data_IF_533410926606
#
_entry.id   IF_533410926606
#
_cell.length_a   1.000
_cell.length_b   1.000
_cell.length_c   1.000
_cell.angle_alpha   90.00
_cell.angle_beta   90.00
_cell.angle_gamma   90.00
#
_symmetry.space_group_name_H-M   'P 1'
#
loop_
_entity.id
_entity.type
_entity.pdbx_description
1 polymer ?
#
# COMPACT_ATOMS: atom_id res chain seq x y z
N UNK A 1 63.07 17.71 -73.82
CA UNK A 1 64.06 17.71 -73.04
C UNK A 1 64.13 16.99 -72.07
N UNK A 2 64.63 16.25 -71.42
CA UNK A 2 65.20 15.83 -69.96
C UNK A 2 64.30 15.97 -69.04
N UNK A 3 63.69 14.90 -68.21
CA UNK A 3 64.34 13.91 -67.18
C UNK A 3 63.84 14.81 -65.78
N UNK A 4 63.10 14.09 -65.04
CA UNK A 4 63.62 13.16 -63.79
C UNK A 4 62.93 12.58 -62.76
N UNK A 5 62.73 11.24 -62.71
CA UNK A 5 62.04 10.87 -61.54
C UNK A 5 62.83 11.20 -59.96
N UNK A 6 61.75 11.47 -59.27
CA UNK A 6 61.96 11.20 -57.81
C UNK A 6 61.11 9.86 -57.26
N UNK A 7 61.36 8.69 -57.09
CA UNK A 7 60.87 8.04 -55.80
C UNK A 7 60.43 8.56 -54.78
N UNK A 8 58.88 8.67 -54.29
CA UNK A 8 58.86 8.77 -52.77
C UNK A 8 58.01 7.71 -51.65
N UNK A 9 58.98 7.45 -51.37
CA UNK A 9 58.44 5.78 -50.20
C UNK A 9 57.40 6.50 -49.27
N UNK A 10 56.20 5.58 -49.57
CA UNK A 10 55.13 5.73 -48.87
C UNK A 10 55.23 5.28 -47.42
N UNK A 11 55.36 6.46 -46.11
CA UNK A 11 55.08 6.08 -44.37
C UNK A 11 53.36 5.39 -44.02
N UNK A 12 53.45 4.50 -44.39
CA UNK A 12 52.16 3.83 -43.79
C UNK A 12 52.36 4.21 -42.17
N UNK A 13 51.16 5.58 -42.00
CA UNK A 13 50.58 5.94 -40.27
C UNK A 13 49.68 5.06 -39.94
N UNK A 14 49.83 4.05 -39.04
CA UNK A 14 48.85 3.36 -38.54
C UNK A 14 48.04 4.20 -37.45
N UNK A 15 46.92 4.47 -37.76
CA UNK A 15 45.87 5.10 -36.74
C UNK A 15 45.60 4.44 -35.49
N UNK A 16 46.03 4.39 -34.59
CA UNK A 16 45.45 3.22 -33.55
C UNK A 16 44.30 4.25 -32.68
N UNK A 17 42.98 3.54 -33.07
CA UNK A 17 41.65 4.42 -32.63
C UNK A 17 41.67 3.45 -30.92
N UNK A 18 41.95 4.47 -30.05
CA UNK A 18 41.44 3.71 -28.89
C UNK A 18 40.46 4.30 -28.72
N UNK A 19 39.60 3.31 -28.69
CA UNK A 19 37.64 3.44 -28.05
C UNK A 19 37.84 3.28 -26.47
N UNK A 20 38.07 4.75 -26.09
CA UNK A 20 37.52 4.78 -24.37
C UNK A 20 36.00 4.06 -24.41
N UNK A 21 36.50 3.13 -24.04
CA UNK A 21 34.93 2.74 -23.14
C UNK A 21 34.81 3.28 -22.07
N UNK A 22 34.21 3.91 -22.09
CA UNK A 22 33.74 4.89 -20.68
C UNK A 22 32.57 3.62 -20.14
N UNK A 23 33.17 3.03 -19.03
CA UNK A 23 32.30 2.15 -18.55
C UNK A 23 31.35 3.15 -17.40
N UNK A 24 30.47 3.31 -17.28
CA UNK A 24 28.91 3.87 -16.80
C UNK A 24 29.30 3.05 -15.94
N UNK A 25 29.81 2.86 -14.40
CA UNK A 25 29.93 2.54 -13.23
C UNK A 25 28.42 3.09 -12.90
N UNK A 26 27.16 2.60 -13.13
CA UNK A 26 26.28 3.31 -11.55
C UNK A 26 26.55 2.54 -10.73
N UNK A 27 26.47 3.69 -9.89
CA UNK A 27 26.50 3.57 -8.47
C UNK A 27 25.24 2.85 -8.22
N UNK A 28 25.21 1.53 -7.63
CA UNK A 28 24.43 1.15 -6.75
C UNK A 28 23.95 1.88 -5.83
N UNK A 29 23.23 2.44 -5.50
CA UNK A 29 22.60 3.05 -4.67
C UNK A 29 22.71 2.41 -3.49
N UNK A 30 23.59 2.55 -2.19
CA UNK A 30 23.70 1.52 -1.23
C UNK A 30 22.01 1.54 -0.41
N UNK A 31 21.04 0.20 -1.05
CA UNK A 31 19.64 -0.18 -0.48
C UNK A 31 19.79 -0.24 1.03
N UNK A 32 18.99 0.87 1.50
CA UNK A 32 18.54 0.84 3.02
C UNK A 32 18.42 -0.34 2.92
N UNK A 33 18.41 -0.93 4.63
CA UNK A 33 17.95 -2.31 5.04
C UNK A 33 17.16 -2.50 5.18
N UNK A 34 16.30 -3.30 3.38
CA UNK A 34 15.14 -4.09 3.68
C UNK A 34 14.40 -4.54 4.89
N UNK A 35 13.74 -4.39 5.64
CA UNK A 35 13.04 -5.57 6.95
C UNK A 35 12.71 -6.86 6.33
N UNK A 36 12.65 -7.07 5.21
CA UNK A 36 12.10 -8.40 4.49
C UNK A 36 13.39 -8.78 3.54
N UNK A 37 13.91 -9.82 3.75
CA UNK A 37 14.78 -10.72 2.80
C UNK A 37 14.55 -10.92 2.11
N UNK A 38 15.04 -10.64 0.44
CA UNK A 38 14.22 -10.97 -1.21
C UNK A 38 13.81 -12.17 -1.22
N UNK A 39 14.32 -13.03 -0.83
CA UNK A 39 13.79 -14.37 -0.89
C UNK A 39 12.90 -15.12 0.09
N UNK A 40 12.22 -13.93 0.77
CA UNK A 40 10.92 -14.51 1.64
C UNK A 40 9.89 -14.99 0.53
N UNK A 41 9.41 -15.88 1.00
CA UNK A 41 8.16 -16.96 0.69
C UNK A 41 7.04 -16.29 1.36
N UNK A 42 6.27 -16.07 0.41
CA UNK A 42 4.59 -15.74 1.52
C UNK A 42 3.80 -16.88 1.81
N UNK A 43 2.89 -17.13 2.76
CA UNK A 43 2.29 -17.86 3.10
C UNK A 43 1.27 -17.59 2.40
N UNK A 44 0.48 -19.17 1.99
CA UNK A 44 -0.85 -19.09 1.31
C UNK A 44 -1.72 -19.62 2.09
N UNK A 45 -2.62 -19.04 2.10
CA UNK A 45 -4.11 -19.21 3.43
C UNK A 45 -5.01 -20.18 2.56
N UNK A 46 -5.57 -21.29 3.65
CA UNK A 46 -6.98 -21.70 3.07
C UNK A 46 -7.74 -21.06 2.04
N UNK A 47 -7.57 -21.76 1.06
CA UNK A 47 -8.75 -21.60 -0.31
C UNK A 47 -10.04 -20.97 0.41
N UNK A 48 -10.18 -19.61 0.15
CA UNK A 48 -11.75 -19.26 0.07
C UNK A 48 -13.15 -20.05 -0.33
N UNK A 49 -14.01 -20.38 0.91
CA UNK A 49 -15.24 -21.41 0.27
C UNK A 49 -15.70 -20.81 -1.12
N UNK A 50 -16.03 -19.55 -0.68
CA UNK A 50 -16.53 -19.02 -2.49
C UNK A 50 -16.01 -19.37 -3.78
N UNK A 51 -14.64 -19.14 -3.83
CA UNK A 51 -13.37 -19.63 -5.04
C UNK A 51 -13.80 -21.31 -5.36
N UNK A 52 -13.94 -21.87 -3.71
CA UNK A 52 -14.22 -23.61 -4.29
C UNK A 52 -15.12 -24.23 -5.10
N UNK A 53 -16.13 -23.63 -4.29
CA UNK A 53 -17.75 -23.43 -5.07
C UNK A 53 -17.74 -22.83 -6.25
N UNK A 54 -17.34 -21.29 -6.82
CA UNK A 54 -16.80 -20.93 -8.36
C UNK A 54 -16.25 -21.70 -9.15
N UNK A 55 -15.30 -22.24 -8.10
CA UNK A 55 -14.01 -23.44 -9.31
C UNK A 55 -14.63 -24.62 -9.38
N UNK A 56 -15.82 -25.47 -8.62
CA UNK A 56 -16.84 -26.29 -9.16
C UNK A 56 -17.77 -26.06 -10.21
N UNK A 57 -18.50 -24.68 -10.10
CA UNK A 57 -19.63 -24.37 -10.54
C UNK A 57 -18.79 -24.08 -12.38
N UNK A 58 -17.70 -23.50 -12.24
CA UNK A 58 -16.99 -23.56 -14.04
C UNK A 58 -16.68 -25.05 -14.14
N UNK A 59 -15.79 -25.63 -13.18
CA UNK A 59 -15.73 -26.99 -13.93
C UNK A 59 -16.83 -27.92 -14.29
N UNK A 60 -18.28 -27.53 -13.85
CA UNK A 60 -19.62 -28.40 -13.98
C UNK A 60 -20.09 -27.84 -15.29
N UNK A 61 -19.78 -26.75 -16.17
CA UNK A 61 -20.10 -26.20 -16.74
C UNK A 61 -19.30 -26.00 -18.27
N UNK A 62 -18.13 -26.65 -17.87
CA UNK A 62 -17.11 -27.34 -18.82
C UNK A 62 -16.33 -25.74 -18.94
N UNK A 63 -16.28 -25.02 -18.47
CA UNK A 63 -15.58 -23.97 -18.66
C UNK A 63 -14.36 -24.25 -17.34
N UNK A 64 -13.59 -24.90 -18.03
CA UNK A 64 -12.27 -25.07 -17.16
C UNK A 64 -10.90 -24.04 -17.28
N UNK A 65 -10.98 -23.41 -18.35
CA UNK A 65 -9.92 -22.66 -18.19
C UNK A 65 -10.03 -21.21 -17.43
N UNK A 66 -11.51 -20.57 -17.03
CA UNK A 66 -11.57 -19.96 -15.89
C UNK A 66 -11.73 -20.44 -14.40
N UNK A 67 -12.04 -22.11 -14.55
CA UNK A 67 -11.85 -22.51 -13.51
C UNK A 67 -10.00 -22.80 -12.88
N UNK A 68 -9.60 -22.48 -13.34
CA UNK A 68 -8.01 -22.86 -13.42
C UNK A 68 -7.39 -22.01 -13.30
N UNK A 69 -7.92 -20.15 -13.79
CA UNK A 69 -7.92 -19.16 -13.05
C UNK A 69 -7.92 -18.64 -11.74
N UNK A 70 -9.42 -19.61 -11.49
CA UNK A 70 -9.67 -19.14 -10.25
C UNK A 70 -9.06 -19.70 -9.22
N UNK A 71 -8.68 -20.99 -9.57
CA UNK A 71 -7.84 -21.63 -8.31
C UNK A 71 -6.54 -21.30 -8.45
N UNK A 72 -6.10 -20.65 -9.56
CA UNK A 72 -4.47 -20.07 -9.50
C UNK A 72 -4.61 -18.90 -8.71
N UNK A 73 -5.60 -17.88 -8.85
CA UNK A 73 -5.12 -16.66 -7.96
C UNK A 73 -5.65 -17.05 -6.48
N UNK A 74 -6.52 -18.25 -6.13
CA UNK A 74 -6.89 -18.34 -5.00
C UNK A 74 -6.00 -19.21 -3.85
N UNK A 75 -4.84 -19.41 -4.81
CA UNK A 75 -4.10 -20.42 -4.54
C UNK A 75 -2.58 -19.60 -4.19
N UNK A 76 -2.64 -18.29 -4.51
CA UNK A 76 -1.48 -17.16 -4.73
C UNK A 76 -1.87 -16.81 -3.01
N UNK A 77 -0.61 -16.64 -2.85
CA UNK A 77 0.00 -15.61 -1.24
C UNK A 77 -0.98 -14.38 -1.19
N UNK A 78 -1.34 -14.34 -0.46
CA UNK A 78 -2.23 -13.37 0.21
C UNK A 78 -2.80 -12.90 1.64
N UNK A 79 -2.77 -11.43 2.27
CA UNK A 79 -3.34 -11.79 3.51
C UNK A 79 -4.13 -12.28 4.29
N UNK A 80 -3.89 -12.75 5.36
CA UNK A 80 -4.84 -12.54 6.53
C UNK A 80 -5.76 -12.00 7.07
N UNK A 81 -7.22 -11.53 7.10
CA UNK A 81 -7.69 -10.27 8.01
C UNK A 81 -8.07 -10.54 9.21
N UNK A 82 -7.97 -9.65 10.33
CA UNK A 82 -8.62 -9.90 11.50
C UNK A 82 -8.90 -8.91 11.74
N UNK A 83 -10.48 -9.25 11.92
CA UNK A 83 -11.90 -7.71 12.24
C UNK A 83 -12.40 -7.77 13.42
N UNK A 84 -11.90 -8.85 14.67
CA UNK A 84 -13.02 -8.95 15.36
C UNK A 84 -12.63 -9.38 16.52
N UNK A 85 -13.61 -10.14 17.47
CA UNK A 85 -12.94 -11.22 18.57
C UNK A 85 -12.64 -10.60 20.16
N UNK A 86 -11.99 -11.31 20.33
CA UNK A 86 -12.05 -11.57 22.01
C UNK A 86 -10.07 -11.05 21.86
N UNK A 87 -9.69 -10.84 22.97
CA UNK A 87 -7.90 -10.95 22.79
C UNK A 87 -7.50 -12.38 22.95
N UNK A 88 -8.36 -13.08 23.69
CA UNK A 88 -7.86 -14.49 23.64
C UNK A 88 -8.42 -15.38 22.43
N UNK A 89 -9.53 -14.80 21.98
CA UNK A 89 -9.77 -15.93 20.61
C UNK A 89 -8.63 -14.97 19.40
N UNK A 90 -8.73 -13.70 19.04
CA UNK A 90 -8.04 -12.89 18.03
C UNK A 90 -6.30 -13.78 18.18
N UNK A 91 -5.36 -13.83 19.53
CA UNK A 91 -4.22 -14.70 20.09
C UNK A 91 -4.53 -16.17 19.32
N UNK A 92 -5.53 -17.02 19.57
CA UNK A 92 -5.61 -18.23 19.00
C UNK A 92 -5.56 -18.00 17.76
N UNK A 93 -6.30 -17.32 17.45
CA UNK A 93 -6.73 -17.31 15.82
C UNK A 93 -4.85 -17.39 14.73
N UNK A 94 -4.77 -16.20 15.43
CA UNK A 94 -3.03 -15.74 15.11
C UNK A 94 -2.62 -16.36 15.06
N UNK A 95 -1.75 -17.06 16.46
CA UNK A 95 -1.24 -18.30 16.21
C UNK A 95 -1.31 -19.32 15.84
N UNK A 96 -2.31 -19.88 15.28
CA UNK A 96 -2.45 -21.10 14.47
C UNK A 96 -2.00 -20.58 12.87
N UNK A 97 -2.53 -19.67 12.28
CA UNK A 97 -1.65 -19.07 11.06
C UNK A 97 -0.58 -18.73 10.87
N UNK A 98 0.33 -18.01 11.81
CA UNK A 98 1.43 -18.39 11.94
C UNK A 98 2.59 -19.19 11.92
N UNK A 99 2.14 -20.10 13.46
CA UNK A 99 2.37 -21.70 13.30
C UNK A 99 2.70 -22.61 12.29
N UNK A 100 1.09 -22.10 11.56
CA UNK A 100 1.11 -22.85 10.19
C UNK A 100 1.85 -22.59 9.08
N UNK A 101 2.10 -21.42 8.50
CA UNK A 101 3.21 -20.63 8.43
C UNK A 101 4.76 -20.81 8.24
N UNK A 102 5.34 -21.00 9.47
CA UNK A 102 6.18 -21.31 10.46
C UNK A 102 6.62 -22.76 9.38
N UNK A 103 5.84 -23.62 9.88
CA UNK A 103 5.32 -25.31 9.35
C UNK A 103 5.78 -25.18 7.89
N UNK A 104 5.43 -24.51 7.00
CA UNK A 104 6.08 -24.11 5.46
C UNK A 104 7.48 -23.79 5.30
N UNK A 105 8.06 -23.05 6.20
CA UNK A 105 9.21 -22.33 6.25
C UNK A 105 8.71 -20.60 5.33
N UNK A 106 7.40 -20.39 5.39
CA UNK A 106 6.89 -19.16 4.75
C UNK A 106 6.46 -18.21 5.81
N UNK A 107 5.96 -17.07 5.40
CA UNK A 107 5.83 -15.54 6.39
C UNK A 107 4.74 -15.31 5.60
N UNK A 108 3.75 -15.03 6.64
CA UNK A 108 2.08 -14.65 7.09
C UNK A 108 1.67 -13.10 6.97
N UNK A 109 1.08 -12.82 5.99
CA UNK A 109 0.94 -11.11 6.05
C UNK A 109 -0.24 -11.16 6.57
N UNK A 110 -0.48 -10.64 7.76
CA UNK A 110 -1.60 -10.56 8.52
C UNK A 110 -2.25 -9.39 8.40
N UNK A 111 -3.54 -9.10 8.47
CA UNK A 111 -4.19 -7.43 8.70
C UNK A 111 -4.72 -7.28 9.93
N UNK A 112 -4.42 -6.81 11.02
CA UNK A 112 -5.42 -5.92 12.18
C UNK A 112 -6.05 -4.77 11.67
N UNK A 113 -7.75 -4.81 11.93
CA UNK A 113 -8.29 -4.22 11.58
C UNK A 113 -9.52 -4.20 12.29
N UNK A 114 -9.01 -3.43 13.63
CA UNK A 114 -10.11 -3.50 14.94
C UNK A 114 -10.40 -2.21 15.33
N UNK A 115 -9.69 -1.46 14.56
CA UNK A 115 -9.45 0.10 15.38
C UNK A 115 -11.01 0.74 16.12
N UNK A 116 -11.62 1.46 16.80
CA UNK A 116 -12.65 2.09 16.73
C UNK A 116 -12.87 2.99 15.60
N UNK A 117 -14.57 3.39 15.39
CA UNK A 117 -14.88 3.73 14.30
C UNK A 117 -14.10 3.23 12.97
N UNK A 118 -13.72 2.49 12.79
CA UNK A 118 -13.08 1.76 11.67
C UNK A 118 -14.03 2.12 10.53
N UNK A 119 -14.02 2.49 9.41
CA UNK A 119 -14.65 2.61 8.11
C UNK A 119 -15.13 4.07 8.12
N UNK A 120 -15.58 4.48 9.41
CA UNK A 120 -16.52 5.87 9.41
C UNK A 120 -17.42 5.38 9.42
N UNK A 121 -18.52 4.16 9.32
CA UNK A 121 -19.98 4.24 9.18
C UNK A 121 -19.85 3.51 7.45
N UNK A 122 -19.22 3.33 7.13
CA UNK A 122 -19.24 2.90 5.57
C UNK A 122 -19.37 1.71 5.51
N UNK A 123 -19.32 0.47 4.24
CA UNK A 123 -19.36 -0.97 4.36
C UNK A 123 -18.47 -1.97 5.07
N UNK A 124 -17.60 -1.43 5.66
CA UNK A 124 -16.26 -2.31 6.61
C UNK A 124 -16.69 -1.67 8.15
N UNK A 125 -17.50 -1.17 8.59
CA UNK A 125 -17.54 -0.33 9.61
C UNK A 125 -17.79 -1.43 10.71
N UNK A 126 -17.37 -1.48 11.91
CA UNK A 126 -16.97 -1.87 13.20
C UNK A 126 -15.72 -1.30 14.11
N UNK A 127 -15.09 -2.97 14.67
CA UNK A 127 -13.92 -2.02 15.47
C UNK A 127 -14.39 -2.38 16.91
N UNK A 128 -13.11 -2.36 17.79
CA UNK A 128 -13.26 -2.16 18.93
C UNK A 128 -14.11 -0.92 19.51
N UNK A 129 -14.97 -0.87 20.35
CA UNK A 129 -15.71 0.10 21.11
C UNK A 129 -15.16 1.00 21.98
N UNK A 130 -13.77 0.81 22.92
CA UNK A 130 -13.25 1.85 23.32
C UNK A 130 -11.65 1.49 22.69
N UNK A 131 -10.73 2.69 23.14
CA UNK A 131 -9.09 2.47 23.25
C UNK A 131 -8.86 1.20 23.91
N UNK A 132 -9.60 1.20 25.04
CA UNK A 132 -9.03 0.13 26.31
C UNK A 132 -8.84 -1.70 25.63
N UNK A 133 -10.12 -1.38 24.87
CA UNK A 133 -10.79 -2.34 24.49
C UNK A 133 -9.47 -2.85 22.69
N UNK A 134 -10.00 -1.87 22.30
CA UNK A 134 -8.46 -2.11 21.28
C UNK A 134 -6.86 -2.23 21.25
N UNK A 135 -6.16 -1.69 22.27
CA UNK A 135 -5.41 -2.23 23.05
C UNK A 135 -5.80 -3.60 23.95
N UNK A 136 -6.26 -3.86 24.30
CA UNK A 136 -6.66 -5.47 24.55
C UNK A 136 -6.49 -6.56 23.81
N UNK A 137 -6.55 -6.30 22.50
CA UNK A 137 -7.03 -6.30 21.11
C UNK A 137 -5.48 -6.95 20.45
N UNK A 138 -4.89 -5.87 20.34
CA UNK A 138 -3.69 -5.53 20.08
C UNK A 138 -2.61 -6.75 20.54
N UNK A 139 -3.11 -6.43 22.20
CA UNK A 139 -2.44 -7.20 23.27
C UNK A 139 -1.99 -8.66 22.92
N UNK A 140 -3.41 -9.41 22.42
CA UNK A 140 -3.97 -10.40 22.15
C UNK A 140 -3.27 -10.98 21.10
N UNK A 141 -3.25 -10.08 19.69
CA UNK A 141 -2.63 -10.20 18.56
C UNK A 141 -1.16 -10.48 18.59
N UNK A 142 -0.77 -9.37 19.00
CA UNK A 142 0.43 -9.34 18.92
C UNK A 142 0.96 -11.23 19.97
N UNK A 143 0.65 -11.06 21.15
CA UNK A 143 0.95 -12.63 22.10
C UNK A 143 0.61 -13.61 21.07
N UNK A 144 -0.24 -13.39 19.81
CA UNK A 144 -0.59 -14.62 18.68
C UNK A 144 0.71 -14.86 18.09
N UNK A 145 1.21 -13.52 17.38
CA UNK A 145 2.29 -13.58 16.54
C UNK A 145 3.74 -14.17 17.76
N UNK A 146 3.80 -13.65 18.83
CA UNK A 146 5.17 -14.76 19.71
C UNK A 146 6.58 -13.91 18.74
N UNK A 147 7.02 -15.27 19.15
CA UNK A 147 8.64 -15.22 18.06
C UNK A 147 8.68 -15.53 16.86
N UNK A 148 7.20 -15.72 16.62
CA UNK A 148 7.55 -16.37 14.81
C UNK A 148 7.37 -14.92 13.97
N UNK A 149 7.76 -15.52 12.52
CA UNK A 149 8.05 -13.99 11.39
C UNK A 149 6.65 -13.87 11.14
N UNK A 150 6.61 -12.67 11.29
CA UNK A 150 5.12 -11.80 10.39
C UNK A 150 5.44 -10.77 9.68
N UNK A 151 4.16 -10.90 8.34
CA UNK A 151 4.39 -9.01 8.13
C UNK A 151 3.00 -8.55 8.48
N UNK A 152 3.25 -7.20 9.66
CA UNK A 152 1.59 -6.82 9.39
C UNK A 152 1.16 -5.34 9.25
N UNK A 153 -0.05 -5.53 8.36
CA UNK A 153 -0.84 -4.66 8.12
C UNK A 153 -1.41 -3.94 9.35
N UNK A 154 -1.05 -2.80 9.96
CA UNK A 154 -1.97 -2.46 10.65
C UNK A 154 -2.93 -0.82 10.26
N UNK A 155 -4.32 -1.78 10.41
CA UNK A 155 -4.84 -0.87 10.25
C UNK A 155 -5.58 0.32 8.88
N UNK A 156 -6.06 -0.76 7.88
CA UNK A 156 -5.93 -0.40 6.75
C UNK A 156 -7.07 0.92 6.89
N UNK A 157 -7.37 1.97 5.88
CA UNK A 157 -7.62 3.29 6.44
C UNK A 157 -7.52 4.04 7.48
N UNK A 158 -6.83 3.42 8.53
CA UNK A 158 -6.92 4.01 10.31
C UNK A 158 -6.30 5.54 9.77
N UNK A 159 -5.51 5.72 9.09
CA UNK A 159 -4.80 6.67 9.00
C UNK A 159 -5.49 7.69 7.90
N UNK A 160 -6.03 7.53 7.05
CA UNK A 160 -7.04 7.78 6.18
C UNK A 160 -8.34 8.21 6.17
N UNK A 161 -8.85 7.91 7.68
CA UNK A 161 -9.98 7.98 7.76
C UNK A 161 -9.70 8.28 9.35
N UNK A 162 -9.69 9.55 9.95
CA UNK A 162 -9.92 9.75 11.30
C UNK A 162 -10.64 10.36 12.18
N UNK A 163 -11.43 10.30 13.20
CA UNK A 163 -12.78 11.13 13.35
C UNK A 163 -12.08 12.69 13.74
N UNK A 164 -13.44 13.58 13.59
CA UNK A 164 -12.95 14.66 13.66
C UNK A 164 -11.28 15.35 13.79
N UNK A 165 -10.49 15.14 12.68
CA UNK A 165 -9.31 15.54 12.21
C UNK A 165 -9.47 16.33 11.64
N UNK A 166 -8.29 17.58 12.04
CA UNK A 166 -8.00 18.52 11.24
C UNK A 166 -6.69 18.97 10.78
N UNK A 167 -6.45 18.20 9.03
CA UNK A 167 -5.02 17.95 8.77
C UNK A 167 -4.28 19.38 8.78
N UNK A 168 -3.34 19.08 9.55
CA UNK A 168 -2.34 20.42 9.66
C UNK A 168 -2.37 21.21 11.20
N UNK A 169 -4.07 21.25 11.53
CA UNK A 169 -4.69 22.08 12.20
C UNK A 169 -4.08 23.88 12.51
N UNK A 170 -3.70 23.84 13.90
CA UNK A 170 -3.05 25.35 13.88
C UNK A 170 -1.91 25.33 12.69
N UNK A 171 -1.21 24.60 12.48
CA UNK A 171 -0.42 25.19 11.17
C UNK A 171 -0.61 25.70 9.95
N UNK A 172 -1.80 25.09 9.54
CA UNK A 172 -2.66 25.88 8.77
C UNK A 172 -3.16 27.12 8.75
N UNK A 173 -1.97 28.25 9.00
CA UNK A 173 -2.43 29.88 8.98
C UNK A 173 -3.57 30.21 7.97
N UNK A 174 -4.12 29.37 7.40
CA UNK A 174 -4.90 30.11 6.29
C UNK A 174 -6.14 29.54 6.73
N UNK A 175 -6.56 29.19 7.70
CA UNK A 175 -7.66 28.46 7.88
C UNK A 175 -7.79 28.54 9.59
N UNK A 176 -9.12 29.94 9.57
CA UNK A 176 -9.51 30.59 10.37
C UNK A 176 -10.67 29.68 11.77
N UNK A 177 -10.89 28.56 11.07
CA UNK A 177 -11.44 27.85 11.70
C UNK A 177 -11.07 26.14 11.24
N UNK A 178 -11.44 25.11 12.42
CA UNK A 178 -11.43 23.80 12.25
C UNK A 178 -11.70 23.08 11.02
N UNK A 179 -10.90 22.52 9.57
CA UNK A 179 -11.24 21.80 8.44
C UNK A 179 -11.60 20.83 8.50
N UNK A 180 -12.50 19.85 9.77
CA UNK A 180 -12.86 18.45 10.17
C UNK A 180 -13.00 17.92 8.66
N UNK A 181 -12.25 16.49 8.22
CA UNK A 181 -12.70 15.11 7.52
C UNK A 181 -13.67 15.11 7.95
N UNK A 182 -14.39 14.48 6.80
CA UNK A 182 -15.82 13.86 6.44
C UNK A 182 -16.31 13.17 7.42
N UNK A 183 -15.50 12.36 8.71
CA UNK A 183 -15.51 11.62 9.28
C UNK A 183 -15.99 12.42 10.63
N UNK A 184 -17.45 12.52 10.57
CA UNK A 184 -17.64 13.18 11.96
C UNK A 184 -18.91 12.17 12.92
N UNK A 185 -18.26 11.17 13.55
CA UNK A 185 -19.38 9.91 14.19
C UNK A 185 -19.47 11.09 15.55
N UNK A 186 -20.97 10.67 15.86
CA UNK A 186 -21.94 11.22 16.76
C UNK A 186 -21.26 10.81 18.47
N UNK A 187 -20.51 9.71 18.22
CA UNK A 187 -20.34 8.73 19.35
C UNK A 187 -18.76 9.11 20.07
N UNK A 188 -17.85 10.04 18.89
CA UNK A 188 -16.07 10.49 19.27
C UNK A 188 -16.40 11.85 19.66
N UNK A 189 -15.90 12.10 20.73
CA UNK A 189 -15.15 13.72 21.16
C UNK A 189 -14.47 14.02 20.30
N UNK A 190 -14.97 15.63 19.92
CA UNK A 190 -14.45 16.09 18.41
C UNK A 190 -12.80 16.77 19.10
N UNK A 191 -13.02 16.48 20.41
CA UNK A 191 -11.86 17.49 20.99
C UNK A 191 -10.88 16.23 21.27
N UNK A 192 -10.70 14.75 21.36
CA UNK A 192 -9.73 13.88 21.63
C UNK A 192 -9.67 12.76 20.89
N UNK A 193 -10.64 12.61 19.83
CA UNK A 193 -10.95 11.81 19.04
C UNK A 193 -9.42 11.25 18.26
N UNK A 194 -8.86 12.43 17.68
CA UNK A 194 -8.00 12.35 16.45
C UNK A 194 -7.01 11.97 17.48
N UNK A 195 -6.89 12.36 18.53
CA UNK A 195 -5.30 12.02 19.38
C UNK A 195 -5.64 10.83 20.42
N UNK A 196 -6.57 10.29 20.56
CA UNK A 196 -7.00 8.83 20.98
C UNK A 196 -6.49 8.19 19.32
N UNK A 197 -6.87 8.37 18.22
CA UNK A 197 -6.44 7.54 17.33
C UNK A 197 -5.13 7.17 17.08
N UNK A 198 -4.21 8.57 16.83
CA UNK A 198 -2.47 8.35 17.44
C UNK A 198 -2.27 7.73 18.87
N UNK A 199 -2.79 7.96 19.41
CA UNK A 199 -2.40 6.87 20.07
C UNK A 199 -2.87 5.58 20.24
N UNK A 200 -3.60 5.02 20.18
CA UNK A 200 -4.00 4.02 19.66
C UNK A 200 -3.03 3.60 18.61
N UNK A 201 -2.70 3.73 17.30
CA UNK A 201 -1.56 3.51 16.57
C UNK A 201 -0.27 3.09 17.17
N UNK A 202 0.16 4.84 17.90
CA UNK A 202 1.26 4.21 18.48
C UNK A 202 1.61 3.31 19.67
N UNK A 203 0.34 2.79 20.55
CA UNK A 203 0.37 1.71 21.21
C UNK A 203 0.37 0.36 20.62
N UNK A 204 -0.08 -0.29 19.10
CA UNK A 204 -0.17 -0.60 18.53
C UNK A 204 1.23 -1.02 18.19
N UNK A 205 1.72 -0.30 17.46
CA UNK A 205 3.47 -0.68 16.67
C UNK A 205 4.12 -0.96 18.25
N UNK A 206 4.29 -0.46 19.19
CA UNK A 206 4.85 -0.60 20.46
C UNK A 206 4.81 -2.08 20.65
N UNK A 207 3.37 -2.42 21.10
CA UNK A 207 3.40 -3.99 21.21
C UNK A 207 3.56 -5.14 20.34
N UNK A 208 3.16 -4.83 18.68
CA UNK A 208 3.52 -5.42 17.73
C UNK A 208 5.67 -5.64 17.54
N UNK A 209 6.08 -4.70 18.26
CA UNK A 209 7.55 -4.36 17.48
C UNK A 209 8.20 -5.10 18.88
N UNK A 210 7.54 -5.48 20.01
CA UNK A 210 8.24 -6.18 20.84
C UNK A 210 8.38 -7.61 20.80
N UNK A 211 7.79 -8.05 19.24
CA UNK A 211 8.25 -9.28 18.90
C UNK A 211 9.60 -9.13 18.15
N UNK A 212 10.44 -9.40 18.37
CA UNK A 212 11.35 -8.89 17.22
C UNK A 212 11.26 -9.85 15.74
N UNK A 213 10.34 -10.79 15.27
CA UNK A 213 10.07 -11.56 14.23
C UNK A 213 8.90 -10.64 13.28
N UNK A 214 8.91 -9.81 13.73
CA UNK A 214 7.44 -9.01 13.21
C UNK A 214 8.30 -8.28 12.73
N UNK A 215 7.76 -7.22 11.23
CA UNK A 215 7.44 -6.25 10.46
C UNK A 215 5.99 -5.90 10.42
N UNK A 216 5.98 -4.40 10.84
CA UNK A 216 5.12 -3.22 10.83
C UNK A 216 4.89 -2.67 9.85
N UNK A 217 3.47 -2.31 9.02
CA UNK A 217 3.93 -1.15 8.55
C UNK A 217 2.25 -0.63 8.83
N UNK A 218 2.27 0.89 8.72
CA UNK A 218 1.54 1.33 9.20
C UNK A 218 0.88 2.11 7.53
N UNK A 219 -0.54 2.42 7.83
CA UNK A 219 -1.72 3.26 6.71
C UNK A 219 -0.80 4.48 6.10
N UNK A 220 -0.56 4.33 4.73
CA UNK A 220 -0.19 5.96 4.10
C UNK A 220 -1.16 5.59 3.24
N UNK A 221 -2.30 4.70 2.84
CA UNK A 221 -3.01 5.70 1.77
C UNK A 221 -3.14 4.75 0.43
N UNK A 222 -3.27 6.29 -0.56
CA UNK A 222 -2.65 5.82 -1.74
C UNK A 222 -2.23 7.02 -2.56
N UNK A 223 -1.81 7.09 -3.40
CA UNK A 223 -1.79 8.16 -4.51
C UNK A 223 -2.55 9.44 -5.26
N UNK A 224 -3.65 8.44 -4.90
CA UNK A 224 -5.18 9.03 -5.47
C UNK A 224 -5.79 9.86 -4.57
N UNK A 225 -5.29 9.78 -3.08
CA UNK A 225 -5.69 10.29 -1.84
C UNK A 225 -5.45 11.17 -1.12
N UNK A 226 -4.00 10.89 0.26
CA UNK A 226 -3.71 11.42 0.69
C UNK A 226 -2.63 12.45 -0.50
N UNK A 227 -2.05 13.83 0.31
CA UNK A 227 -0.69 14.48 -0.72
C UNK A 227 0.39 13.69 0.29
N UNK A 228 1.34 13.70 -0.23
CA UNK A 228 2.38 13.38 0.49
C UNK A 228 2.82 13.83 1.99
N UNK A 229 3.04 15.18 1.89
CA UNK A 229 2.79 15.80 3.16
C UNK A 229 1.93 15.10 4.32
N UNK A 230 0.56 15.30 3.89
CA UNK A 230 -0.28 14.45 4.59
C UNK A 230 -0.14 13.44 5.04
N UNK A 231 0.04 12.63 4.35
CA UNK A 231 0.23 10.94 4.77
C UNK A 231 1.90 11.05 5.75
N UNK A 232 2.29 11.73 5.32
CA UNK A 232 3.73 12.09 6.19
C UNK A 232 3.81 12.48 7.49
N UNK A 233 2.19 13.69 7.83
CA UNK A 233 2.23 13.71 9.09
C UNK A 233 1.72 13.10 10.01
N UNK A 234 0.76 12.45 9.12
CA UNK A 234 0.04 11.13 10.15
C UNK A 234 0.59 10.09 10.04
N UNK A 235 1.60 9.56 9.86
CA UNK A 235 2.64 8.68 9.90
C UNK A 235 3.38 9.09 11.29
N UNK A 236 4.39 10.09 11.42
CA UNK A 236 5.00 11.02 11.71
C UNK A 236 3.91 11.33 13.25
N UNK A 237 2.63 10.91 13.65
CA UNK A 237 2.16 10.81 14.36
C UNK A 237 1.67 9.72 15.41
N UNK A 238 1.41 8.84 14.27
CA UNK A 238 1.38 7.29 14.32
C UNK A 238 2.10 6.66 14.96
N UNK A 239 3.17 6.81 15.13
CA UNK A 239 4.71 6.02 15.40
C UNK A 239 5.69 5.47 14.61
N UNK A 240 5.44 5.81 13.32
CA UNK A 240 6.09 4.93 12.45
C UNK A 240 7.42 5.24 12.65
N UNK A 241 8.31 5.75 13.42
CA UNK A 241 9.93 5.61 13.61
C UNK A 241 10.08 4.67 14.49
N UNK A 242 9.52 3.97 15.07
CA UNK A 242 9.45 3.01 15.65
C UNK A 242 8.67 1.51 14.95
N UNK A 243 8.27 2.00 13.62
CA UNK A 243 7.68 0.74 13.11
C UNK A 243 8.77 0.43 11.78
N UNK A 244 8.57 -0.68 10.95
CA UNK A 244 9.74 -0.83 9.58
C UNK A 244 9.17 0.34 8.37
N UNK A 245 7.85 0.78 8.63
CA UNK A 245 7.16 1.61 7.23
C UNK A 245 5.85 1.87 7.23
N UNK A 246 5.44 1.81 6.04
CA UNK A 246 3.76 1.72 5.63
C UNK A 246 3.74 1.20 4.32
N UNK A 247 2.34 1.31 4.43
CA UNK A 247 1.95 0.15 3.27
C UNK A 247 0.92 1.44 2.95
N UNK A 248 0.56 0.82 1.32
CA UNK A 248 -0.17 1.63 0.15
C UNK A 248 -0.98 0.60 -0.82
N UNK A 249 -1.89 1.40 -1.18
CA UNK A 249 -2.80 0.88 -2.08
C UNK A 249 -3.72 -0.51 -1.42
N UNK A 250 -3.73 0.14 0.09
CA UNK A 250 -5.33 -1.63 0.63
C UNK A 250 -6.61 -1.55 0.11
N UNK A 251 -6.69 -2.24 -0.53
CA UNK A 251 -8.09 -2.27 -1.28
C UNK A 251 -8.51 -0.91 -2.26
N UNK A 252 -7.52 -0.82 -3.15
CA UNK A 252 -7.44 0.39 -4.01
C UNK A 252 -6.64 -0.43 -5.22
N UNK A 253 -6.71 0.87 -6.45
CA UNK A 253 -6.68 0.03 -7.67
C UNK A 253 -5.48 1.05 -8.26
N UNK A 254 -4.86 2.08 -7.60
CA UNK A 254 -3.73 2.89 -8.14
C UNK A 254 -2.37 2.09 -9.22
N UNK A 255 -1.67 2.58 -9.89
CA UNK A 255 -0.79 1.89 -10.94
C UNK A 255 0.75 1.97 -9.86
N UNK A 256 1.35 0.69 -10.03
CA UNK A 256 2.70 0.73 -8.99
C UNK A 256 3.33 1.77 -9.31
N UNK A 257 3.70 2.49 -10.62
CA UNK A 257 4.63 3.44 -10.93
C UNK A 257 4.17 4.62 -10.13
N UNK A 258 3.06 4.90 -9.65
CA UNK A 258 2.60 5.78 -9.14
C UNK A 258 2.42 5.99 -7.71
N UNK A 259 2.83 4.74 -7.24
CA UNK A 259 2.70 4.18 -5.82
C UNK A 259 4.00 4.18 -5.36
N UNK A 260 5.01 3.68 -6.38
CA UNK A 260 6.14 3.57 -5.96
C UNK A 260 7.05 5.00 -5.79
N UNK A 261 6.52 5.76 -6.76
CA UNK A 261 6.57 7.30 -6.61
C UNK A 261 6.52 8.31 -5.58
N UNK A 262 4.87 7.39 -4.98
CA UNK A 262 4.47 8.35 -3.74
C UNK A 262 5.28 7.72 -3.00
N UNK A 263 5.55 6.83 -2.21
CA UNK A 263 6.10 5.76 -1.66
C UNK A 263 7.20 6.52 -1.09
N UNK A 264 7.97 6.32 -1.87
CA UNK A 264 9.35 7.66 -2.11
C UNK A 264 8.92 9.00 -1.58
N UNK A 265 8.21 9.50 -1.96
CA UNK A 265 8.13 10.61 -1.61
C UNK A 265 7.54 11.09 -0.02
N UNK A 266 6.80 10.10 -0.03
CA UNK A 266 6.39 10.05 1.97
C UNK A 266 6.99 9.71 2.36
N UNK A 267 8.01 8.30 2.12
CA UNK A 267 9.14 8.32 2.96
C UNK A 267 10.27 9.52 3.06
N UNK A 268 10.88 10.52 2.07
CA UNK A 268 11.79 11.40 2.00
C UNK A 268 10.95 12.45 3.13
N UNK A 269 9.66 12.70 2.62
CA UNK A 269 8.79 13.89 3.81
C UNK A 269 8.98 13.48 5.24
N UNK A 270 8.50 12.22 5.54
CA UNK A 270 8.85 12.00 6.77
C UNK A 270 10.35 11.91 7.22
N UNK A 271 11.31 11.87 6.32
CA UNK A 271 12.57 12.19 7.36
C UNK A 271 13.31 13.89 7.04
N UNK A 272 12.30 14.24 5.91
CA UNK A 272 12.17 15.71 6.38
C UNK A 272 11.86 16.65 7.28
N UNK A 273 10.41 16.04 7.54
CA UNK A 273 9.63 16.89 8.76
C UNK A 273 10.07 15.99 10.25
N UNK A 274 10.94 15.21 10.16
CA UNK A 274 10.89 14.34 11.77
C UNK A 274 12.45 14.60 11.94
N UNK A 275 13.58 14.71 11.35
CA UNK A 275 14.64 14.74 11.61
C UNK A 275 15.19 15.89 12.25
N UNK A 276 16.40 16.03 13.19
CA UNK A 276 16.39 17.14 14.29
C UNK A 276 17.15 18.51 13.31
N UNK A 277 18.24 17.86 12.04
CA UNK A 277 18.94 18.59 11.51
C UNK A 277 18.10 19.27 10.36
N UNK A 278 16.86 18.79 9.96
CA UNK A 278 16.34 19.16 8.85
C UNK A 278 15.62 20.49 9.22
N UNK A 279 15.86 21.10 7.83
CA UNK A 279 15.15 22.65 7.80
C UNK A 279 13.56 22.88 7.64
N UNK A 280 13.53 21.54 7.15
CA UNK A 280 11.69 20.99 7.08
C UNK A 280 11.63 20.87 8.48
N UNK A 281 11.93 20.82 9.46
CA UNK A 281 11.59 19.93 10.83
C UNK A 281 9.92 20.67 11.55
N UNK A 282 9.38 19.42 11.31
CA UNK A 282 7.90 19.86 12.04
C UNK A 282 6.95 20.60 10.51
N UNK A 283 7.22 20.76 9.74
CA UNK A 283 6.57 20.96 8.41
C UNK A 283 6.42 19.74 7.22
N UNK A 284 5.78 18.96 7.30
CA UNK A 284 5.39 18.30 6.68
C UNK A 284 4.59 18.98 5.00
N UNK A 285 3.92 19.91 5.61
CA UNK A 285 2.75 20.23 4.73
C UNK A 285 3.76 21.23 3.34
N UNK A 286 5.05 21.29 4.18
CA UNK A 286 6.10 22.07 2.69
C UNK A 286 6.22 21.15 1.88
N UNK A 287 6.32 19.64 1.89
CA UNK A 287 6.18 18.58 0.78
C UNK A 287 5.62 18.43 -0.28
N UNK A 288 6.59 17.91 -1.20
CA UNK A 288 5.87 18.18 -2.82
C UNK A 288 5.28 16.90 -2.61
N UNK A 289 4.03 16.80 -3.42
CA UNK A 289 2.87 15.95 -3.96
C UNK A 289 2.81 16.07 -5.42
N UNK A 290 1.93 14.71 -5.31
CA UNK A 290 0.78 14.25 -6.37
C UNK A 290 0.16 15.67 -7.21
N UNK A 291 0.40 16.56 -5.85
CA UNK A 291 -1.52 17.68 -6.43
C UNK A 291 -0.36 18.92 -6.37
N UNK A 292 0.97 19.30 -5.82
CA UNK A 292 1.98 20.27 -5.80
C UNK A 292 2.98 20.35 -5.71
N UNK A 293 4.16 20.60 -6.49
CA UNK A 293 3.89 21.44 -7.86
C UNK A 293 3.76 20.67 -9.17
N UNK A 294 3.14 18.76 -8.74
CA UNK A 294 2.81 17.92 -10.01
C UNK A 294 1.11 18.13 -9.99
N UNK A 295 0.84 17.64 -11.08
CA UNK A 295 -0.47 17.56 -11.07
C UNK A 295 -0.98 16.37 -11.54
N UNK A 296 -2.01 16.05 -10.34
CA UNK A 296 -2.40 14.08 -10.62
C UNK A 296 -3.20 13.55 -11.69
N UNK A 297 -3.59 14.58 -12.36
CA UNK A 297 -4.06 13.76 -13.74
C UNK A 297 -3.43 13.71 -14.79
N UNK A 298 -1.92 14.22 -14.78
CA UNK A 298 -0.89 14.19 -15.65
C UNK A 298 0.83 13.65 -15.00
N UNK A 299 0.52 12.30 -14.86
CA UNK A 299 1.52 11.97 -14.82
C UNK A 299 3.02 12.56 -15.45
N UNK A 300 3.36 12.98 -16.43
CA UNK A 300 4.45 13.73 -16.99
C UNK A 300 5.09 14.99 -15.72
N UNK A 301 3.94 15.37 -15.27
CA UNK A 301 4.40 16.38 -14.40
C UNK A 301 5.41 16.10 -13.04
N UNK A 302 5.24 14.87 -12.34
CA UNK A 302 5.92 14.05 -11.02
C UNK A 302 6.95 14.52 -11.22
N UNK A 303 7.66 14.21 -12.32
CA UNK A 303 8.66 14.45 -12.05
C UNK A 303 9.57 15.88 -11.77
N UNK A 304 8.92 16.81 -11.34
CA UNK A 304 8.73 18.26 -10.83
C UNK A 304 8.70 17.90 -9.14
N UNK A 305 7.66 16.89 -8.72
CA UNK A 305 8.02 16.71 -7.16
C UNK A 305 9.27 16.04 -6.99
N UNK A 306 9.84 14.67 -8.16
CA UNK A 306 11.16 14.32 -7.80
C UNK A 306 12.17 15.27 -7.33
N UNK A 307 11.70 16.21 -8.13
CA UNK A 307 13.32 17.28 -8.64
C UNK A 307 13.45 18.26 -7.16
N UNK A 308 11.61 19.20 -6.54
CA UNK A 308 11.99 19.27 -5.14
C UNK A 308 12.52 18.63 -4.01
N UNK A 309 12.49 17.30 -4.51
CA UNK A 309 13.15 16.33 -3.20
C UNK A 309 14.21 16.00 -3.23
N UNK A 310 14.84 16.32 -4.44
CA UNK A 310 16.20 16.30 -5.05
C UNK A 310 17.11 17.36 -4.27
N UNK A 311 16.00 18.97 -4.74
CA UNK A 311 16.79 19.87 -4.49
C UNK A 311 16.90 20.30 -2.51
N UNK A 312 15.59 19.66 -2.39
CA UNK A 312 15.17 20.39 -0.85
C UNK A 312 15.37 19.54 0.11
N UNK A 313 15.89 17.79 -0.21
CA UNK A 313 15.98 16.66 0.94
C UNK A 313 17.11 16.12 0.75
N UNK A 314 17.74 15.67 -0.51
CA UNK A 314 18.57 14.64 -0.84
C UNK A 314 19.85 15.87 -1.11
N UNK A 315 19.97 17.10 -0.97
CA UNK A 315 20.88 18.12 -1.33
C UNK A 315 21.52 18.45 0.28
N UNK A 316 20.91 18.13 1.57
CA UNK A 316 20.92 18.34 2.92
C UNK A 316 22.20 17.31 3.13
N UNK A 317 22.89 16.71 2.43
CA UNK A 317 23.95 15.94 2.62
C UNK A 317 24.79 15.48 4.02
N UNK A 318 24.36 16.81 4.29
CA UNK A 318 25.11 16.49 6.52
C UNK A 318 24.20 15.97 7.38
N UNK A 319 22.65 15.59 6.49
CA UNK A 319 22.18 14.70 7.39
C UNK A 319 21.04 13.26 6.28
N UNK A 320 21.21 13.58 5.47
CA UNK A 320 20.33 12.63 4.56
C UNK A 320 21.43 11.32 3.99
N UNK A 321 20.85 10.53 4.33
CA UNK A 321 21.44 9.47 4.13
C UNK A 321 20.34 8.36 4.21
N UNK A 322 20.37 7.01 3.21
CA UNK A 322 19.31 6.47 3.08
C UNK A 322 18.27 5.32 4.18
N UNK A 323 19.52 6.03 5.11
CA UNK A 323 18.82 4.80 6.31
C UNK A 323 18.10 5.33 7.52
N UNK A 324 17.83 6.91 6.94
CA UNK A 324 17.00 7.58 7.27
C UNK A 324 15.30 7.44 6.76
N UNK A 325 15.36 6.70 5.48
CA UNK A 325 14.19 6.60 4.61
C UNK A 325 13.40 5.49 5.36
N UNK A 326 12.17 5.88 5.43
CA UNK A 326 11.36 4.71 5.80
C UNK A 326 10.80 3.73 4.51
N UNK A 327 11.12 2.41 4.71
CA UNK A 327 10.72 1.11 3.67
C UNK A 327 9.09 1.34 3.28
N UNK A 328 8.37 1.01 2.34
CA UNK A 328 7.27 0.50 2.12
C UNK A 328 6.82 -0.61 1.36
N UNK A 329 5.48 -1.09 1.59
CA UNK A 329 4.63 -2.46 0.87
C UNK A 329 3.36 -1.75 0.31
N UNK A 330 3.65 -2.64 -0.94
CA UNK A 330 2.21 -2.05 -2.09
C UNK A 330 1.10 -3.21 -2.13
N UNK A 331 0.18 -3.02 -1.87
CA UNK A 331 -0.59 -4.21 -2.34
C UNK A 331 -1.12 -4.17 -3.53
N UNK A 332 -1.10 -5.16 -4.08
CA UNK A 332 -1.11 -5.38 -6.08
C UNK A 332 -2.20 -6.24 -6.30
N UNK A 333 -2.98 -6.81 -5.38
CA UNK A 333 -4.15 -7.78 -5.35
C UNK A 333 -4.93 -7.14 -6.55
N UNK A 334 -5.36 -6.01 -6.94
CA UNK A 334 -6.19 -5.31 -7.91
C UNK A 334 -6.25 -4.30 -8.68
N UNK A 335 -4.71 -3.84 -8.91
CA UNK A 335 -4.28 -2.90 -9.27
C UNK A 335 -3.56 -2.96 -10.87
N UNK A 336 -4.04 -4.37 -11.39
CA UNK A 336 -3.45 -4.24 -12.76
C UNK A 336 -3.22 -3.65 -14.32
N UNK A 337 -5.16 -2.95 -13.97
CA UNK A 337 -5.81 -2.11 -14.97
C UNK A 337 -5.46 -0.77 -14.50
N UNK A 338 -5.26 -0.49 -13.18
CA UNK A 338 -5.16 1.46 -12.39
C UNK A 338 -6.51 0.99 -11.88
N UNK A 339 -6.77 2.62 -11.66
CA UNK A 339 -7.97 2.97 -10.90
C UNK A 339 -9.14 3.12 -12.00
N UNK A 340 -10.48 3.06 -11.99
CA UNK A 340 -11.84 2.84 -12.54
C UNK A 340 -11.92 4.38 -12.87
N UNK A 341 -12.12 4.99 -14.00
CA UNK A 341 -12.83 5.60 -14.27
C UNK A 341 -14.18 5.43 -14.81
N UNK A 342 -15.84 5.84 -14.22
CA UNK A 342 -16.91 5.66 -14.77
C UNK A 342 -17.35 6.24 -16.16
N UNK A 343 -17.76 5.73 -16.86
CA UNK A 343 -18.41 6.65 -18.40
C UNK A 343 -19.89 6.91 -18.03
N UNK A 344 -20.76 6.35 -17.02
CA UNK A 344 -21.50 6.74 -17.11
C UNK A 344 -21.65 8.23 -15.64
N UNK A 345 -22.32 8.94 -15.25
CA UNK A 345 -22.44 9.62 -14.38
C UNK A 345 -23.15 9.05 -13.34
N UNK A 346 -22.91 9.22 -12.33
CA UNK A 346 -23.54 8.60 -10.90
C UNK A 346 -23.56 9.36 -10.01
N UNK A 347 -24.60 9.96 -8.88
CA UNK A 347 -24.49 10.82 -7.57
C UNK A 347 -23.29 10.64 -7.12
N UNK A 348 -22.61 9.62 -6.85
CA UNK A 348 -21.78 8.89 -5.92
C UNK A 348 -20.58 7.76 -6.49
N UNK A 349 -20.28 8.17 -7.10
CA UNK A 349 -19.53 7.19 -8.38
C UNK A 349 -18.94 5.41 -7.27
N UNK A 350 -18.35 5.87 -6.25
CA UNK A 350 -17.93 4.79 -5.37
C UNK A 350 -16.90 3.95 -6.21
N UNK A 351 -15.94 5.04 -6.83
CA UNK A 351 -14.96 4.45 -7.62
C UNK A 351 -14.04 3.29 -7.05
N UNK A 352 -13.93 3.80 -5.76
CA UNK A 352 -13.27 2.77 -5.10
C UNK A 352 -13.85 1.49 -4.51
N UNK A 353 -15.50 1.06 -4.79
CA UNK A 353 -16.14 0.02 -4.25
C UNK A 353 -16.08 -1.26 -5.82
N UNK A 354 -15.78 -2.08 -5.43
CA UNK A 354 -15.85 -2.99 -6.58
C UNK A 354 -16.29 -2.89 -7.95
N UNK A 355 -15.25 -1.72 -8.53
CA UNK A 355 -15.53 -0.97 -9.84
C UNK A 355 -14.89 -2.14 -10.65
N UNK A 356 -15.76 -2.61 -11.83
CA UNK A 356 -15.40 -3.35 -12.86
C UNK A 356 -13.83 -3.40 -13.75
N UNK A 357 -13.60 -4.03 -14.51
CA UNK A 357 -12.72 -4.52 -15.86
C UNK A 357 -11.23 -4.42 -14.91
N UNK A 358 -11.16 -4.44 -13.55
CA UNK A 358 -10.09 -3.90 -12.50
C UNK A 358 -9.47 -5.64 -12.63
N UNK A 359 -8.21 -5.65 -12.82
CA UNK A 359 -7.42 -7.06 -12.96
C UNK A 359 -6.28 -7.03 -11.80
N UNK A 360 -5.75 -8.52 -11.69
CA UNK A 360 -4.78 -8.42 -10.66
C UNK A 360 -3.61 -7.65 -10.96
N UNK A 361 -2.97 -7.14 -10.26
CA UNK A 361 -1.36 -6.75 -10.40
C UNK A 361 -0.09 -7.64 -9.99
N UNK A 362 0.67 -7.23 -10.04
CA UNK A 362 1.87 -7.86 -9.84
C UNK A 362 1.47 -9.27 -8.38
N UNK A 363 2.51 -10.36 -8.49
CA UNK A 363 2.39 -11.44 -7.68
C UNK A 363 3.25 -10.96 -6.20
N UNK A 364 2.89 -11.24 -5.27
CA UNK A 364 3.19 -11.33 -4.60
C UNK A 364 5.06 -11.78 -3.91
N UNK A 365 5.69 -10.63 -4.08
CA UNK A 365 7.11 -10.85 -4.00
C UNK A 365 8.09 -9.58 -3.17
N UNK A 366 8.77 -10.78 -2.28
CA UNK A 366 10.19 -9.13 -1.48
C UNK A 366 11.23 -8.86 -2.16
N UNK A 367 11.29 -9.51 -3.48
CA UNK A 367 12.34 -9.06 -4.77
C UNK A 367 12.05 -8.51 -5.37
N UNK A 368 11.75 -6.97 -5.40
CA UNK A 368 11.16 -5.80 -5.75
C UNK A 368 11.68 -5.47 -7.04
N UNK A 369 13.14 -5.29 -6.77
CA UNK A 369 14.21 -4.28 -7.55
C UNK A 369 13.76 -2.64 -7.22
N UNK A 370 12.95 -2.40 -6.47
CA UNK A 370 12.73 -0.75 -6.14
C UNK A 370 13.17 -0.60 -4.94
N UNK A 371 13.93 0.31 -5.16
CA UNK A 371 14.37 1.20 -3.66
C UNK A 371 13.16 1.21 -2.52
N UNK A 372 13.63 1.09 -1.27
CA UNK A 372 12.65 1.59 -0.09
C UNK A 372 11.54 0.58 -0.52
N UNK A 373 11.30 -0.27 -1.41
CA UNK A 373 9.67 -0.76 -1.27
C UNK A 373 10.16 -2.54 -1.30
N UNK A 374 9.94 -2.90 0.26
CA UNK A 374 10.23 -4.21 0.83
C UNK A 374 9.35 -5.25 0.08
N UNK A 375 7.74 -4.93 -0.38
CA UNK A 375 7.59 -6.07 -0.89
C UNK A 375 6.11 -5.38 -2.11
N UNK A 376 5.72 -6.38 -2.86
CA UNK A 376 4.54 -6.35 -3.78
C UNK A 376 3.58 -7.07 -2.95
N UNK A 377 2.31 -7.21 -2.59
CA UNK A 377 1.64 -8.24 -1.23
C UNK A 377 0.23 -8.03 -2.05
N UNK A 378 -0.41 -9.25 -1.81
CA UNK A 378 -1.88 -8.93 -2.28
C UNK A 378 -2.64 -8.82 -0.41
N UNK A 379 -3.14 -7.73 -0.18
CA UNK A 379 -3.37 -7.57 1.48
C UNK A 379 -4.77 -7.34 1.15
N UNK A 380 -5.34 -7.04 0.48
CA UNK A 380 -7.08 -6.90 -0.20
C UNK A 380 -7.26 -8.84 -0.80
N UNK A 381 -7.97 -9.66 -0.03
CA UNK A 381 -7.76 -10.92 -0.86
C UNK A 381 -8.58 -10.65 -1.76
N UNK A 382 -7.93 -11.17 -3.05
CA UNK A 382 -8.57 -10.96 -4.79
C UNK A 382 -10.40 -12.10 -4.60
N UNK A 383 -11.11 -11.36 -5.13
CA UNK A 383 -12.19 -11.76 -5.20
C UNK A 383 -13.62 -11.63 -4.23
N UNK A 384 -12.79 -10.93 -2.81
CA UNK A 384 -13.90 -10.69 -2.25
C UNK A 384 -14.13 -8.98 -1.96
N UNK A 385 -15.59 -9.21 -1.95
CA UNK A 385 -16.20 -7.48 -2.10
C UNK A 385 -15.95 -6.43 -1.10
N UNK A 386 -15.79 -5.39 -1.87
CA UNK A 386 -15.80 -3.84 -0.65
C UNK A 386 -17.35 -3.62 0.22
N UNK A 387 -18.19 -4.33 -0.38
CA UNK A 387 -19.52 -3.99 -0.02
C UNK A 387 -20.30 -3.64 -1.23
N UNK A 388 -21.74 -3.40 -0.42
CA UNK A 388 -23.11 -3.87 -1.57
C UNK A 388 -23.09 -2.30 -2.16
N UNK A 389 -22.03 -2.28 -3.13
CA UNK A 389 -21.49 -0.94 -3.91
C UNK A 389 -23.14 -0.22 -4.07
N UNK A 390 -23.57 0.71 -4.37
CA UNK A 390 -24.78 1.39 -4.99
C UNK A 390 -24.75 2.82 -6.02
N UNK A 391 -23.67 3.04 -6.74
CA UNK A 391 -23.36 4.35 -6.93
C UNK A 391 -23.79 5.42 -6.43
N UNK A 392 -24.38 5.13 -5.38
CA UNK A 392 -25.41 6.61 -4.66
C UNK A 392 -26.68 6.36 -5.06
N UNK A 393 -26.91 5.41 -5.59
CA UNK A 393 -28.51 5.09 -6.38
C UNK A 393 -29.34 4.73 -5.41
N UNK A 394 -29.11 4.59 -4.67
CA UNK A 394 -30.18 4.14 -3.05
C UNK A 394 -28.87 3.26 -2.10
N UNK A 395 -29.79 2.70 -1.09
CA UNK A 395 -29.79 1.62 0.57
C UNK A 395 -28.80 0.64 -0.15
N UNK A 396 -28.01 0.32 0.12
CA UNK A 396 -27.10 -0.89 0.62
C UNK A 396 -27.71 -2.19 0.71
N UNK A 397 -27.10 -2.95 -0.31
CA UNK A 397 -28.23 -4.23 -0.32
C UNK A 397 -29.15 -4.96 -1.06
N UNK A 398 -30.05 -3.65 -1.16
CA UNK A 398 -31.02 -3.14 -1.97
C UNK A 398 -31.39 -2.68 -3.08
N UNK A 399 -29.97 -2.39 -3.45
CA UNK A 399 -29.70 -1.35 -4.53
C UNK A 399 -28.96 -2.46 -5.53
N UNK A 400 -29.18 -2.33 -6.97
CA UNK A 400 -28.87 -3.54 -7.83
C UNK A 400 -27.43 -2.00 -8.54
N UNK A 401 -25.82 -2.64 -8.46
CA UNK A 401 -25.04 -1.78 -8.93
C UNK A 401 -25.05 -1.81 -10.56
N UNK A 402 -25.57 -0.80 -11.00
CA UNK A 402 -25.48 -0.64 -12.36
C UNK A 402 -24.39 -1.13 -13.62
N UNK A 403 -23.28 -1.12 -13.14
CA UNK A 403 -22.07 -1.96 -13.29
C UNK A 403 -22.35 -3.31 -13.34
N UNK A 404 -22.28 -3.92 -12.17
CA UNK A 404 -23.05 -5.45 -12.25
C UNK A 404 -23.81 -5.97 -12.89
N UNK A 405 -25.36 -4.80 -12.98
CA UNK A 405 -26.65 -5.59 -12.94
C UNK A 405 -26.95 -6.68 -11.92
N UNK A 406 -26.55 -6.57 -10.32
CA UNK A 406 -26.99 -7.00 -9.24
C UNK A 406 -26.68 -6.18 -8.02
N UNK A 407 -26.95 -7.14 -6.83
CA UNK A 407 -26.74 -6.21 -5.81
C UNK A 407 -25.70 -6.97 -5.21
N UNK A 408 -24.52 -5.99 -5.44
CA UNK A 408 -23.19 -6.45 -4.62
C UNK A 408 -23.08 -7.47 -3.41
N UNK A 409 -22.37 -8.55 -3.18
CA UNK A 409 -22.30 -9.14 -1.61
C UNK A 409 -21.85 -7.77 -0.75
N UNK A 410 -22.18 -8.05 0.33
CA UNK A 410 -21.29 -7.54 1.63
C UNK A 410 -20.24 -8.10 1.63
N UNK A 411 -19.41 -6.52 2.18
CA UNK A 411 -17.73 -6.71 2.62
C UNK A 411 -17.26 -7.81 2.75
N UNK A 412 -16.34 -8.04 1.89
CA UNK A 412 -15.33 -10.09 2.63
C UNK A 412 -15.96 -10.94 1.93
N UNK A 413 -17.49 -10.69 1.41
CA UNK A 413 -18.37 -12.10 0.25
C UNK A 413 -17.22 -12.33 -0.44
N UNK A 414 -17.19 -13.91 -1.21
CA UNK A 414 -16.79 -13.54 -2.42
C UNK A 414 -17.82 -13.27 -3.26
N UNK A 415 -17.24 -12.76 -4.28
CA UNK A 415 -17.93 -11.88 -5.77
C UNK A 415 -17.59 -12.43 -6.66
N UNK A 416 -18.22 -13.66 -7.60
CA UNK A 416 -18.04 -14.49 -8.19
C UNK A 416 -17.81 -13.27 -9.62
N UNK A 417 -18.26 -12.63 -10.47
CA UNK A 417 -18.19 -12.06 -11.29
C UNK A 417 -16.95 -11.13 -11.13
N UNK A 418 -16.79 -10.45 -9.88
CA UNK A 418 -15.56 -9.65 -9.60
C UNK A 418 -14.39 -10.82 -9.91
N UNK A 419 -14.24 -11.70 -9.44
CA UNK A 419 -13.38 -13.04 -9.11
C UNK A 419 -12.54 -12.80 -10.81
N UNK A 420 -14.18 -12.95 -11.92
CA UNK A 420 -13.13 -13.38 -12.54
C UNK A 420 -12.44 -12.41 -13.43
N UNK A 421 -13.57 -11.27 -13.67
CA UNK A 421 -12.46 -10.17 -13.68
C UNK A 421 -11.65 -9.75 -13.70
N UNK A 422 -11.12 -10.18 -12.26
CA UNK A 422 -9.59 -9.83 -11.59
C UNK A 422 -8.50 -10.70 -12.53
N UNK A 423 -9.11 -12.39 -12.82
CA UNK A 423 -8.24 -12.88 -13.33
C UNK A 423 -8.29 -12.61 -14.90
N UNK A 424 -9.10 -12.31 -15.55
CA UNK A 424 -8.93 -11.20 -16.90
C UNK A 424 -8.08 -10.70 -17.40
N UNK A 425 -8.53 -9.94 -16.44
CA UNK A 425 -7.82 -8.41 -16.85
C UNK A 425 -6.69 -8.32 -16.08
N UNK A 426 -6.13 -9.29 -15.44
CA UNK A 426 -4.57 -9.29 -14.91
C UNK A 426 -3.38 -9.19 -15.47
N UNK A 427 -2.87 -8.20 -14.88
CA UNK A 427 -1.56 -7.35 -16.15
C UNK A 427 -0.58 -7.56 -14.59
N UNK A 428 0.76 -8.28 -15.13
CA UNK A 428 0.65 -9.26 -15.75
C UNK A 428 -0.61 -10.63 -15.75
N UNK A 429 -0.25 -10.89 -16.87
CA UNK A 429 -1.27 -12.13 -16.63
C UNK A 429 -0.78 -12.95 -15.56
N UNK A 430 -1.47 -13.91 -15.07
CA UNK A 430 -1.41 -15.10 -14.54
C UNK A 430 -0.80 -16.35 -14.87
N UNK A 431 0.59 -16.90 -14.14
CA UNK A 431 1.49 -17.75 -15.57
C UNK A 431 0.88 -19.10 -15.49
#
# INVERSE_FOLDING_TARGET
>A
MVHQNKVFNGLAIGLLLFVLIVGVTGSAAAVANSSLDPATRFYVPKVNHGAVEQFADLTSSKNKADADLIMQMAKTPHAVWFTAGTPKSVMQDVRQIVKQAAGKGTVPVLVAYNIPFRDCAQYSAGGATTPAEYEAWIDGFAAGIGNEKAVVILEPDGLGIIPWYDPFGDRDTWVTNPNYEWCQPAEADPATAAAERFAMMNYAVQALKANPGTSVYLDATHSGWLGAGDAADRLIQAGVADADGFFLNVSNYQLNERLEKYGTWVSKCIAFGSHDSSWGKGHTEWCASQYNPASPDDFSTWGLSDQWYVENVESQTWWYTPDVLKHFVIDTSRNGQGPWVPTTSYPDPQDWCNPPDRGLGYLPTADTGVALLDAYLWIKIPGESDGSCTRGLGPAGTTVDPEWGLIDPPAGAWFPEMALDLVHYANPPLP
#
